data_IF_889367050959
#
_entry.id   IF_889367050959
#
_cell.length_a   1.000
_cell.length_b   1.000
_cell.length_c   1.000
_cell.angle_alpha   90.00
_cell.angle_beta   90.00
_cell.angle_gamma   90.00
#
_symmetry.space_group_name_H-M   'P 1'
#
loop_
_entity.id
_entity.type
_entity.pdbx_description
1 polymer ?
#
# COMPACT_ATOMS: atom_id res chain seq x y z
N UNK A 1 20.70 16.71 55.51
CA UNK A 1 21.16 15.32 55.23
C UNK A 1 20.06 13.79 55.01
N UNK A 2 18.54 14.88 54.78
CA UNK A 2 17.43 14.11 54.33
C UNK A 2 16.82 14.38 53.11
N UNK A 3 17.46 15.22 51.81
CA UNK A 3 16.22 15.26 51.03
C UNK A 3 17.72 14.40 49.68
N UNK A 4 18.63 13.47 49.62
CA UNK A 4 19.11 13.15 48.82
C UNK A 4 18.66 11.50 48.08
N UNK A 5 18.33 10.99 49.46
CA UNK A 5 17.39 9.37 49.26
C UNK A 5 16.67 9.66 48.51
N UNK A 6 15.33 10.81 47.81
CA UNK A 6 14.52 10.47 47.16
C UNK A 6 14.46 11.00 45.50
N UNK A 7 15.93 11.04 45.06
CA UNK A 7 16.03 11.28 43.87
C UNK A 7 16.80 10.01 42.98
N UNK A 8 16.92 9.02 43.21
CA UNK A 8 16.82 7.53 42.37
C UNK A 8 15.36 6.92 42.56
N UNK A 9 14.72 7.83 42.01
CA UNK A 9 13.95 6.69 41.21
C UNK A 9 14.51 5.89 40.21
N UNK A 10 14.67 4.79 40.21
CA UNK A 10 14.76 3.60 39.61
C UNK A 10 13.69 3.80 38.36
N UNK A 11 14.03 4.93 37.15
CA UNK A 11 13.90 4.21 35.72
C UNK A 11 14.39 2.62 35.05
N UNK A 12 13.20 2.16 36.14
CA UNK A 12 13.06 0.33 35.42
C UNK A 12 12.74 0.71 33.97
N UNK A 13 13.28 0.93 33.32
CA UNK A 13 13.50 1.04 31.89
C UNK A 13 12.06 0.28 31.55
N UNK A 14 10.86 0.56 31.12
CA UNK A 14 9.93 -0.53 30.89
C UNK A 14 10.35 -1.19 29.27
N UNK A 15 10.39 -2.53 29.94
CA UNK A 15 11.14 -3.75 28.95
C UNK A 15 10.12 -3.73 27.87
N UNK A 16 10.48 -3.12 26.81
CA UNK A 16 9.21 -3.08 25.57
C UNK A 16 8.85 -5.05 25.51
N UNK A 17 7.99 -5.05 25.35
CA UNK A 17 7.26 -6.63 24.92
C UNK A 17 7.20 -6.54 23.50
N UNK A 18 8.55 -7.70 22.93
CA UNK A 18 8.26 -7.96 21.91
C UNK A 18 7.74 -9.53 21.06
N UNK A 19 7.19 -9.36 20.43
CA UNK A 19 6.30 -10.46 19.76
C UNK A 19 7.01 -10.96 18.14
N UNK A 20 7.16 -12.31 17.94
CA UNK A 20 7.59 -12.56 16.42
C UNK A 20 8.46 -11.85 16.47
N UNK A 21 9.26 -12.24 15.11
CA UNK A 21 10.85 -12.29 14.73
C UNK A 21 11.16 -10.62 14.35
N UNK A 22 11.68 -10.33 14.37
CA UNK A 22 12.46 -9.18 13.82
C UNK A 22 13.58 -9.70 12.34
N UNK A 23 13.38 -9.36 10.93
CA UNK A 23 14.54 -9.91 10.36
C UNK A 23 15.66 -8.71 10.53
N UNK A 24 16.07 -8.01 10.78
CA UNK A 24 16.59 -7.12 11.10
C UNK A 24 17.65 -7.02 12.30
N UNK A 25 18.66 -6.12 11.95
CA UNK A 25 19.43 -6.19 13.36
C UNK A 25 18.96 -4.66 13.50
N UNK A 26 18.27 -4.03 12.93
CA UNK A 26 17.51 -2.58 13.08
C UNK A 26 16.42 -2.68 14.04
N UNK A 27 16.42 -1.87 14.91
CA UNK A 27 15.29 -2.06 15.73
C UNK A 27 14.38 -1.14 15.51
N UNK A 28 12.79 -1.19 16.62
CA UNK A 28 12.46 0.21 16.60
C UNK A 28 12.90 1.74 17.38
N UNK A 29 13.96 1.31 18.01
CA UNK A 29 14.61 2.47 18.24
C UNK A 29 16.25 3.03 17.30
N UNK A 30 16.31 2.21 16.27
CA UNK A 30 16.76 3.12 15.37
C UNK A 30 16.00 3.96 14.67
N UNK A 31 14.90 3.84 14.25
CA UNK A 31 13.58 4.83 13.97
C UNK A 31 12.77 5.72 14.79
N UNK A 32 13.65 6.06 16.02
CA UNK A 32 13.45 6.83 16.73
C UNK A 32 12.27 6.58 17.84
N UNK A 33 11.61 5.28 17.99
CA UNK A 33 10.74 5.04 18.87
C UNK A 33 11.13 4.39 20.11
N UNK A 34 10.43 5.12 21.52
CA UNK A 34 11.03 4.69 22.56
C UNK A 34 9.56 4.38 23.76
N UNK A 35 10.03 3.60 24.12
CA UNK A 35 8.68 3.07 25.53
C UNK A 35 7.55 2.84 24.83
N UNK A 36 7.66 2.32 23.73
CA UNK A 36 6.60 1.14 23.16
C UNK A 36 5.60 0.19 24.44
N UNK A 37 4.74 -0.02 24.97
CA UNK A 37 4.14 -1.50 25.40
C UNK A 37 4.61 -2.37 24.84
N UNK A 38 4.30 -2.67 23.51
CA UNK A 38 4.62 -3.82 23.04
C UNK A 38 4.76 -3.29 20.91
N UNK A 39 5.46 -4.20 20.60
CA UNK A 39 5.37 -4.73 19.67
C UNK A 39 5.82 -5.85 19.00
N UNK A 40 4.87 -5.99 17.94
CA UNK A 40 4.63 -7.23 16.86
C UNK A 40 5.30 -7.33 15.87
N UNK A 41 6.54 -8.03 15.67
CA UNK A 41 7.15 -8.70 14.58
C UNK A 41 6.89 -9.21 14.00
N UNK A 42 6.08 -9.56 12.27
CA UNK A 42 6.54 -10.12 11.13
C UNK A 42 5.48 -11.77 11.88
N UNK A 43 4.36 -10.99 12.60
CA UNK A 43 3.45 -11.84 12.82
C UNK A 43 2.48 -12.29 11.39
N UNK A 44 2.29 -13.59 11.36
CA UNK A 44 1.91 -14.33 10.38
C UNK A 44 0.09 -13.99 10.37
N UNK A 45 -0.29 -13.91 9.01
CA UNK A 45 -1.67 -13.89 8.38
C UNK A 45 -2.76 -14.01 9.64
N UNK A 46 -2.36 -15.40 10.33
CA UNK A 46 -3.37 -16.13 10.74
C UNK A 46 -3.63 -15.10 12.18
N UNK A 47 -2.39 -15.14 13.04
CA UNK A 47 -2.24 -14.19 14.17
C UNK A 47 -2.38 -12.71 14.15
N UNK A 48 -2.46 -11.98 12.93
CA UNK A 48 -3.15 -10.49 13.22
C UNK A 48 -4.39 -10.72 12.97
N UNK A 49 -5.27 -11.76 12.15
CA UNK A 49 -6.43 -11.88 11.74
C UNK A 49 -7.25 -12.55 13.03
N UNK A 50 -7.06 -12.63 14.02
CA UNK A 50 -7.26 -12.91 15.42
C UNK A 50 -7.65 -12.09 16.26
N UNK A 51 -5.89 -11.47 16.20
CA UNK A 51 -5.90 -10.13 16.83
C UNK A 51 -6.70 -8.80 16.17
N UNK A 52 -6.81 -9.03 15.40
CA UNK A 52 -7.62 -7.52 14.59
C UNK A 52 -9.11 -7.90 15.45
N UNK A 53 -9.45 -9.64 15.57
CA UNK A 53 -11.02 -9.54 15.78
C UNK A 53 -10.79 -9.44 17.47
N UNK A 54 -10.10 -9.78 17.96
CA UNK A 54 -10.22 -9.65 18.95
C UNK A 54 -9.90 -8.17 19.94
N UNK A 55 -9.05 -7.28 18.98
CA UNK A 55 -9.47 -5.61 19.37
C UNK A 55 -10.50 -5.07 18.48
N UNK A 56 -11.78 -5.66 18.28
CA UNK A 56 -12.67 -5.00 17.92
C UNK A 56 -12.77 -4.48 16.40
N UNK A 57 -11.35 -4.43 15.91
CA UNK A 57 -11.12 -3.44 14.75
C UNK A 57 -11.82 -4.13 13.20
N UNK A 58 -12.63 -5.27 12.83
CA UNK A 58 -13.32 -5.61 12.48
C UNK A 58 -14.26 -7.10 12.56
N UNK A 59 -15.14 -7.55 11.95
CA UNK A 59 -16.09 -8.45 11.80
C UNK A 59 -15.36 -9.48 10.54
N UNK A 60 -16.16 -10.78 10.81
CA UNK A 60 -15.94 -11.55 10.11
C UNK A 60 -17.18 -11.72 9.15
N UNK A 61 -17.44 -12.05 7.84
CA UNK A 61 -18.16 -12.38 7.21
C UNK A 61 -18.39 -14.07 7.00
N UNK A 62 -19.63 -14.54 6.81
CA UNK A 62 -20.33 -15.73 6.76
C UNK A 62 -19.07 -16.83 6.69
N UNK A 63 -18.42 -15.88 5.16
CA UNK A 63 -17.17 -17.12 4.58
C UNK A 63 -15.89 -16.36 4.52
N UNK A 64 -15.79 -16.22 5.91
CA UNK A 64 -14.63 -15.80 6.75
C UNK A 64 -13.69 -14.43 6.55
N UNK A 65 -14.46 -14.01 5.38
CA UNK A 65 -13.79 -12.46 4.71
C UNK A 65 -13.59 -11.21 5.94
N UNK A 66 -12.27 -11.00 6.21
CA UNK A 66 -12.62 -9.57 7.09
C UNK A 66 -13.14 -8.23 6.49
N UNK A 67 -14.08 -7.85 7.63
CA UNK A 67 -14.78 -6.03 6.91
C UNK A 67 -14.42 -5.40 7.85
N UNK A 68 -13.48 -4.26 7.43
CA UNK A 68 -13.41 -3.30 8.17
C UNK A 68 -14.10 -1.72 7.79
N UNK A 69 -14.19 -0.77 8.89
CA UNK A 69 -14.71 0.11 8.53
C UNK A 69 -13.34 1.20 8.31
N UNK A 70 -13.36 1.95 7.46
CA UNK A 70 -12.06 3.27 7.82
C UNK A 70 -12.81 4.51 8.14
N UNK A 71 -13.81 4.77 8.68
CA UNK A 71 -14.22 5.85 9.40
C UNK A 71 -14.46 6.75 7.96
N UNK A 72 -14.76 8.11 8.02
CA UNK A 72 -14.52 9.00 7.38
C UNK A 72 -13.95 9.23 5.89
N UNK A 73 -12.60 8.81 6.20
CA UNK A 73 -11.88 8.39 5.16
C UNK A 73 -12.22 7.01 4.05
N UNK A 74 -12.99 7.48 2.87
CA UNK A 74 -13.34 6.19 2.37
C UNK A 74 -12.48 6.06 0.84
N UNK A 75 -11.25 6.90 0.88
CA UNK A 75 -10.44 6.43 -0.21
C UNK A 75 -9.37 7.61 -0.09
N UNK A 76 -8.58 7.58 -0.70
CA UNK A 76 -6.93 8.81 -0.34
C UNK A 76 -7.34 10.29 -0.28
N UNK A 77 -6.43 10.52 0.45
CA UNK A 77 -6.73 11.67 0.97
C UNK A 77 -5.38 12.61 0.12
N UNK A 78 -6.20 12.87 -0.87
CA UNK A 78 -5.10 13.53 -2.24
C UNK A 78 -4.48 14.91 -1.70
N UNK A 79 -5.33 15.66 -0.84
CA UNK A 79 -5.16 16.85 -0.86
C UNK A 79 -4.75 17.39 0.65
N UNK A 80 -4.17 15.79 1.37
CA UNK A 80 -3.39 16.08 2.56
C UNK A 80 -1.93 15.40 2.26
N UNK A 81 -1.51 14.94 0.77
CA UNK A 81 -0.28 14.68 0.76
C UNK A 81 0.39 15.46 0.33
N UNK A 82 1.25 15.73 1.34
CA UNK A 82 2.57 16.79 1.10
C UNK A 82 4.45 16.04 1.48
N UNK A 83 5.04 16.21 0.13
CA UNK A 83 6.45 16.18 0.23
C UNK A 83 7.68 17.42 0.71
N UNK A 84 8.43 16.33 1.51
CA UNK A 84 9.18 17.37 2.24
C UNK A 84 10.28 18.01 0.74
N UNK A 85 10.34 19.44 0.91
CA UNK A 85 11.20 19.95 0.24
C UNK A 85 12.04 20.37 0.40
N UNK A 86 13.17 20.43 -0.84
CA UNK A 86 14.88 20.91 -0.26
C UNK A 86 15.71 20.43 -0.84
N UNK A 87 17.22 20.92 -1.15
CA UNK A 87 17.79 21.32 -1.88
C UNK A 87 18.08 19.88 -3.22
N UNK A 88 17.63 18.69 -2.54
CA UNK A 88 18.01 17.44 -3.29
C UNK A 88 17.37 17.23 -4.29
N UNK A 89 15.65 17.54 -3.62
CA UNK A 89 14.48 17.32 -4.90
C UNK A 89 14.00 18.41 -5.47
N UNK A 90 14.13 19.41 -5.51
CA UNK A 90 13.58 20.91 -5.93
C UNK A 90 13.44 20.82 -7.30
N UNK A 91 14.42 20.26 -7.82
CA UNK A 91 14.42 19.69 -9.35
C UNK A 91 14.00 18.74 -10.04
N UNK A 92 13.79 17.91 -9.04
CA UNK A 92 13.02 16.62 -9.90
C UNK A 92 11.81 16.38 -9.20
N UNK A 93 10.96 17.30 -8.75
CA UNK A 93 9.64 17.09 -8.67
C UNK A 93 8.86 18.01 -9.19
N UNK A 94 7.85 17.89 -9.36
CA UNK A 94 6.68 18.57 -10.35
C UNK A 94 5.89 19.12 -9.55
N UNK A 95 6.49 20.85 -8.81
CA UNK A 95 5.88 21.15 -7.48
C UNK A 95 4.43 21.60 -7.98
N UNK A 96 3.97 22.10 -9.00
CA UNK A 96 2.66 22.92 -9.73
C UNK A 96 1.63 21.55 -9.55
N UNK A 97 2.09 20.26 -9.12
CA UNK A 97 1.57 19.40 -8.76
C UNK A 97 1.59 18.32 -7.12
N UNK A 98 2.59 19.08 -6.69
CA UNK A 98 2.66 18.45 -5.57
C UNK A 98 2.79 20.05 -4.30
N UNK A 99 2.09 19.20 -3.14
CA UNK A 99 2.08 20.36 -1.91
C UNK A 99 3.44 20.04 -1.11
N UNK A 100 4.10 20.86 -0.87
CA UNK A 100 5.01 20.92 0.24
C UNK A 100 4.98 21.35 1.26
N UNK A 101 5.93 20.52 2.60
CA UNK A 101 6.17 21.37 3.53
C UNK A 101 7.57 21.42 3.28
N UNK A 102 8.15 22.09 4.98
CA UNK A 102 9.90 21.58 5.16
C UNK A 102 10.42 20.97 5.92
N UNK A 103 11.35 20.90 6.23
CA UNK A 103 12.33 19.72 6.93
C UNK A 103 11.55 20.19 8.47
N UNK A 104 11.74 21.04 8.78
CA UNK A 104 11.20 21.45 9.95
C UNK A 104 9.89 20.76 10.28
N UNK A 105 8.89 21.42 9.63
CA UNK A 105 7.54 20.76 9.76
C UNK A 105 7.40 19.31 9.77
N UNK A 106 8.42 18.40 9.44
CA UNK A 106 8.17 16.91 9.04
C UNK A 106 9.06 16.45 10.14
N UNK A 107 10.09 16.80 10.62
CA UNK A 107 10.85 16.74 12.05
C UNK A 107 9.88 17.33 13.42
N UNK A 108 9.26 18.06 13.34
CA UNK A 108 7.80 18.20 14.25
C UNK A 108 6.96 17.05 14.16
N UNK A 109 6.38 16.95 12.82
CA UNK A 109 5.33 15.25 12.59
C UNK A 109 6.32 14.41 13.24
N UNK A 110 7.40 14.25 12.78
CA UNK A 110 8.19 12.79 13.15
C UNK A 110 8.36 12.74 15.02
N UNK A 111 8.73 13.81 15.56
CA UNK A 111 8.88 13.76 16.77
C UNK A 111 7.80 13.47 17.55
N UNK A 112 6.59 14.19 17.24
CA UNK A 112 5.03 14.01 18.14
C UNK A 112 4.62 13.01 17.54
N UNK A 113 5.08 12.42 16.55
CA UNK A 113 4.67 11.12 16.39
C UNK A 113 5.06 9.82 17.51
N UNK A 114 6.33 10.01 17.14
CA UNK A 114 7.05 8.55 17.73
C UNK A 114 7.02 9.20 19.54
N UNK A 115 6.56 10.49 19.99
CA UNK A 115 5.70 10.53 21.48
C UNK A 115 4.59 10.08 21.76
N UNK A 116 3.60 10.40 20.68
CA UNK A 116 2.54 9.81 20.67
C UNK A 116 2.35 7.91 20.67
N UNK A 117 3.66 7.66 20.34
CA UNK A 117 3.61 6.17 20.27
C UNK A 117 3.79 5.82 21.45
N UNK A 118 4.55 6.50 22.59
CA UNK A 118 4.95 5.94 23.66
C UNK A 118 3.68 5.06 24.60
N UNK A 119 4.11 3.91 25.11
CA UNK A 119 2.97 3.17 25.90
C UNK A 119 2.02 2.47 24.71
N UNK A 120 2.27 2.75 23.19
CA UNK A 120 1.31 2.08 22.66
C UNK A 120 1.61 0.77 22.15
N UNK A 121 1.01 0.07 21.61
CA UNK A 121 1.40 -1.14 21.25
C UNK A 121 1.62 -0.78 19.46
N UNK A 122 2.19 -1.40 18.69
CA UNK A 122 2.40 -1.39 17.02
C UNK A 122 2.70 -2.48 16.47
N UNK A 123 2.25 -2.67 15.31
CA UNK A 123 3.03 -3.63 14.60
C UNK A 123 3.30 -3.67 13.27
N UNK A 124 4.72 -4.45 13.37
CA UNK A 124 5.33 -4.56 12.51
C UNK A 124 5.34 -5.73 10.98
N UNK A 125 5.80 -5.27 9.82
CA UNK A 125 5.68 -5.81 8.75
C UNK A 125 7.26 -5.15 7.48
N UNK A 126 8.23 -6.54 7.44
CA UNK A 126 9.50 -6.49 6.76
C UNK A 126 8.91 -6.81 5.47
N UNK A 127 9.01 -6.28 4.25
CA UNK A 127 8.28 -6.30 3.04
C UNK A 127 9.08 -6.06 2.24
N UNK A 128 8.50 -6.60 0.29
CA UNK A 128 9.77 -5.96 -0.38
C UNK A 128 8.53 -5.45 -1.43
N UNK A 129 8.90 -4.70 -1.63
CA UNK A 129 8.00 -3.49 -3.28
C UNK A 129 8.62 -3.62 -3.94
N UNK A 130 8.65 -4.62 -5.19
CA UNK A 130 9.44 -5.05 -6.54
C UNK A 130 9.75 -6.07 -6.74
N UNK A 131 8.71 -7.27 -7.39
CA UNK A 131 9.47 -8.29 -7.72
C UNK A 131 10.85 -8.22 -8.39
N UNK A 132 11.71 -7.23 -9.03
CA UNK A 132 12.79 -7.48 -9.23
C UNK A 132 13.88 -6.99 -8.32
N UNK A 133 15.14 -8.31 -8.25
CA UNK A 133 15.59 -8.48 -7.14
C UNK A 133 16.73 -7.10 -7.10
N UNK A 134 17.01 -7.06 -8.24
CA UNK A 134 17.69 -5.18 -8.45
C UNK A 134 17.33 -4.24 -8.23
N UNK A 135 15.92 -4.21 -8.35
CA UNK A 135 15.15 -3.20 -8.46
C UNK A 135 13.80 -2.30 -7.33
N UNK A 136 13.85 -4.02 -5.93
CA UNK A 136 12.82 -4.39 -5.09
C UNK A 136 13.45 -3.12 -4.10
N UNK A 137 12.38 -2.75 -3.44
CA UNK A 137 12.77 -1.68 -1.88
C UNK A 137 12.31 -2.29 -0.74
N UNK A 138 13.52 -2.68 -0.04
CA UNK A 138 13.13 -3.41 1.35
C UNK A 138 12.23 -2.35 2.38
N UNK A 139 11.41 -2.31 2.33
CA UNK A 139 10.23 -1.71 3.12
C UNK A 139 9.97 -2.31 4.91
N UNK A 140 10.02 -1.12 5.63
CA UNK A 140 9.25 -1.70 7.08
C UNK A 140 8.45 -0.42 7.06
N UNK A 141 7.00 -1.49 7.16
CA UNK A 141 5.78 -0.85 7.61
C UNK A 141 5.71 -0.91 9.04
N UNK A 142 5.45 0.41 9.96
CA UNK A 142 5.17 0.34 11.41
C UNK A 142 3.13 0.71 10.93
N UNK A 143 2.55 -0.31 11.93
CA UNK A 143 0.91 -0.19 12.03
C UNK A 143 0.52 0.26 13.47
N UNK A 144 -0.25 1.31 13.64
CA UNK A 144 -0.97 1.15 15.01
C UNK A 144 -2.62 0.17 14.67
N UNK A 145 -3.01 -0.37 13.91
CA UNK A 145 -4.09 -1.17 14.00
C UNK A 145 -3.53 -2.73 13.11
N UNK A 146 -3.92 -3.44 13.73
CA UNK A 146 -3.52 -5.10 13.34
C UNK A 146 -3.67 -5.31 12.05
N UNK A 147 -4.94 -4.59 11.35
CA UNK A 147 -5.57 -5.14 10.12
C UNK A 147 -5.07 -3.97 9.07
N UNK A 148 -4.29 -2.95 9.64
CA UNK A 148 -3.62 -2.10 8.47
C UNK A 148 -1.81 -3.03 8.29
N UNK A 149 -1.61 -3.78 9.40
CA UNK A 149 -0.58 -5.02 9.16
C UNK A 149 -1.10 -5.83 8.12
N UNK A 150 -2.19 -6.32 8.57
CA UNK A 150 -2.65 -7.57 7.74
C UNK A 150 -2.63 -7.10 6.26
N UNK A 151 -3.36 -5.60 5.77
CA UNK A 151 -3.55 -5.29 4.56
C UNK A 151 -2.01 -5.17 4.01
N UNK A 152 -1.09 -4.48 4.63
CA UNK A 152 0.21 -4.61 3.49
C UNK A 152 1.16 -6.09 3.36
N UNK A 153 0.63 -6.47 4.25
CA UNK A 153 1.50 -7.90 4.24
C UNK A 153 0.64 -8.97 3.20
N UNK A 154 -0.48 -8.75 2.94
CA UNK A 154 -1.21 -9.04 1.77
C UNK A 154 -1.16 -7.79 0.13
N UNK A 155 -0.73 -6.85 0.46
CA UNK A 155 -0.08 -6.26 -1.04
C UNK A 155 1.77 -6.17 -1.36
N UNK A 156 2.15 -6.26 -0.57
CA UNK A 156 3.71 -6.07 -1.07
C UNK A 156 4.23 -7.84 -0.79
N UNK A 157 5.60 -8.04 -1.48
CA UNK A 157 6.20 -9.17 -1.21
C UNK A 157 6.94 -9.84 -0.20
N UNK A 158 6.44 -10.59 0.70
CA UNK A 158 6.85 -11.45 1.47
C UNK A 158 8.26 -11.79 1.48
N UNK A 159 8.67 -11.19 2.32
CA UNK A 159 10.13 -12.27 2.74
C UNK A 159 10.43 -13.34 3.05
N UNK A 160 11.28 -14.14 2.19
CA UNK A 160 11.35 -15.37 2.06
C UNK A 160 12.15 -15.72 3.17
N UNK A 161 12.37 -17.35 4.11
CA UNK A 161 13.25 -17.83 4.61
C UNK A 161 14.42 -17.18 4.90
N UNK A 162 14.92 -17.69 3.67
CA UNK A 162 16.56 -17.56 3.17
C UNK A 162 16.98 -16.53 3.13
N UNK A 163 15.79 -15.08 2.72
CA UNK A 163 16.38 -14.00 2.98
C UNK A 163 16.46 -13.05 4.08
N UNK A 164 15.56 -13.55 5.03
CA UNK A 164 15.34 -13.17 6.37
C UNK A 164 16.85 -12.13 7.21
N UNK A 165 17.69 -13.36 6.79
CA UNK A 165 19.23 -12.65 7.55
C UNK A 165 19.67 -11.44 6.73
N UNK A 166 19.32 -11.30 5.30
CA UNK A 166 19.64 -10.72 4.80
C UNK A 166 18.99 -8.97 4.54
N UNK A 167 17.90 -9.10 5.36
CA UNK A 167 16.71 -8.26 5.33
C UNK A 167 17.26 -6.89 5.93
N UNK A 168 17.40 -5.78 5.22
CA UNK A 168 17.56 -3.92 5.59
C UNK A 168 16.13 -3.00 5.42
N UNK A 169 15.73 -2.88 6.36
CA UNK A 169 14.85 -1.43 5.93
C UNK A 169 15.57 -0.80 5.06
N UNK A 170 15.07 -0.18 4.20
CA UNK A 170 15.65 1.09 3.39
C UNK A 170 14.61 1.55 3.58
N UNK A 171 13.29 1.71 3.46
CA UNK A 171 12.41 2.51 3.40
C UNK A 171 11.20 2.34 4.27
N UNK A 172 11.14 3.05 5.14
CA UNK A 172 10.08 3.03 6.59
C UNK A 172 8.88 3.96 6.34
N UNK A 173 7.81 3.09 6.88
CA UNK A 173 6.25 3.79 6.65
C UNK A 173 5.97 3.66 8.17
N UNK A 174 5.42 5.11 8.77
CA UNK A 174 4.76 5.23 10.41
C UNK A 174 2.99 5.41 9.66
N UNK A 175 2.69 4.38 10.24
CA UNK A 175 0.56 4.91 9.86
C UNK A 175 0.04 4.90 11.35
N UNK A 176 0.03 5.86 11.81
CA UNK A 176 -0.92 5.88 13.41
C UNK A 176 -2.06 6.76 13.06
N UNK A 177 -3.12 6.01 12.45
CA UNK A 177 -4.37 6.76 12.24
C UNK A 177 -5.30 7.88 13.23
N UNK A 178 -4.53 7.49 14.45
CA UNK A 178 -5.18 8.19 15.45
C UNK A 178 -4.38 8.97 15.99
N UNK A 179 -3.10 9.12 15.61
CA UNK A 179 -2.95 10.97 15.95
C UNK A 179 -3.32 11.55 14.16
N UNK A 180 -3.49 13.66 15.39
CA UNK A 180 -4.41 13.55 14.61
C UNK A 180 -2.72 15.24 14.58
N UNK A 181 -3.09 15.79 12.92
CA UNK A 181 -1.80 16.75 12.78
C UNK A 181 -2.38 17.27 12.89
N UNK A 182 -1.47 18.90 13.27
CA UNK A 182 -1.34 19.90 13.55
C UNK A 182 -1.17 20.89 12.59
N UNK A 183 -2.32 21.44 11.65
CA UNK A 183 -1.76 22.33 10.76
C UNK A 183 -0.88 23.29 10.67
N UNK A 184 -0.69 24.03 11.55
CA UNK A 184 0.53 25.37 11.97
C UNK A 184 1.76 24.50 12.09
N UNK A 185 1.84 23.63 13.07
CA UNK A 185 2.80 23.23 13.60
C UNK A 185 3.65 21.62 12.73
N UNK A 186 2.42 21.61 11.67
CA UNK A 186 3.14 20.33 11.06
C UNK A 186 3.15 20.66 9.32
N UNK A 187 2.77 22.54 9.07
CA UNK A 187 2.54 22.82 8.21
C UNK A 187 1.68 22.00 6.83
N UNK A 188 0.49 21.34 7.83
CA UNK A 188 -0.52 20.75 6.48
C UNK A 188 -2.10 21.75 6.57
N UNK A 189 -2.60 21.13 5.89
CA UNK A 189 -4.33 21.61 5.50
C UNK A 189 -5.22 20.91 6.34
N UNK A 190 -5.03 20.02 7.30
CA UNK A 190 -5.67 19.67 8.07
C UNK A 190 -5.33 18.82 9.02
N UNK A 191 -6.14 17.88 9.66
CA UNK A 191 -5.63 17.14 11.06
C UNK A 191 -5.13 15.49 10.19
N UNK A 192 -5.72 15.37 9.06
CA UNK A 192 -4.76 14.43 7.90
C UNK A 192 -3.97 14.90 7.57
N UNK A 193 -2.55 14.13 7.71
CA UNK A 193 -1.66 14.37 6.62
C UNK A 193 -0.69 12.71 6.12
N UNK A 194 -0.24 12.68 4.89
CA UNK A 194 0.60 11.68 4.73
C UNK A 194 2.29 12.25 4.26
N UNK A 195 3.11 12.95 4.58
CA UNK A 195 4.24 13.34 4.57
C UNK A 195 5.16 12.54 4.38
N UNK A 196 5.90 12.59 3.33
CA UNK A 196 6.80 12.26 2.19
C UNK A 196 7.55 12.80 2.19
N UNK A 197 9.13 11.88 2.69
CA UNK A 197 10.04 12.23 3.06
C UNK A 197 11.37 11.50 2.18
N UNK A 198 11.70 12.02 0.90
CA UNK A 198 12.31 10.95 -0.26
C UNK A 198 13.84 10.89 0.22
N UNK A 199 14.49 12.03 0.93
CA UNK A 199 15.85 11.80 1.45
C UNK A 199 15.73 10.98 3.01
N UNK A 200 15.15 11.23 3.51
CA UNK A 200 15.31 9.93 4.56
C UNK A 200 14.62 8.61 4.26
N UNK A 201 13.92 8.56 3.11
CA UNK A 201 13.29 7.41 2.80
C UNK A 201 12.11 7.00 4.00
N UNK A 202 11.79 7.80 4.32
CA UNK A 202 10.16 8.15 5.17
C UNK A 202 8.99 8.96 4.78
N UNK A 203 8.02 8.03 5.09
CA UNK A 203 6.77 8.15 5.12
C UNK A 203 5.83 8.10 6.28
N UNK A 204 5.44 9.40 6.84
CA UNK A 204 4.79 9.43 8.13
C UNK A 204 3.08 9.67 7.45
N UNK A 205 2.23 8.88 8.15
CA UNK A 205 0.66 8.57 7.50
C UNK A 205 -0.25 8.75 9.08
N UNK A 206 -0.97 9.80 9.44
CA UNK A 206 -1.99 9.98 10.06
C UNK A 206 -3.09 10.77 9.93
N UNK A 207 -4.27 10.29 10.87
CA UNK A 207 -5.38 11.21 10.92
C UNK A 207 -6.27 10.30 9.84
N UNK A 208 -6.13 9.22 8.94
CA UNK A 208 -6.72 8.48 8.22
C UNK A 208 -6.65 7.02 8.02
N UNK A 209 -7.62 5.99 8.55
CA UNK A 209 -7.58 4.72 8.33
C UNK A 209 -7.41 3.76 7.19
N UNK A 210 -7.76 4.90 6.24
CA UNK A 210 -7.88 4.44 4.55
C UNK A 210 -6.09 3.57 4.33
N UNK A 211 -6.32 2.24 4.55
CA UNK A 211 -5.07 1.56 4.12
C UNK A 211 -4.71 1.58 2.82
N UNK A 212 -5.03 2.24 1.57
CA UNK A 212 -4.36 2.48 0.39
C UNK A 212 -3.71 3.67 0.69
N UNK A 213 -3.47 4.28 1.12
CA UNK A 213 -2.73 5.43 1.26
C UNK A 213 -1.03 4.61 1.63
N UNK A 214 -0.74 3.34 2.69
CA UNK A 214 0.25 2.91 2.67
C UNK A 214 0.68 2.14 1.35
N UNK A 215 0.12 1.45 0.94
CA UNK A 215 0.20 1.13 -0.53
C UNK A 215 1.03 2.00 -1.42
N UNK A 216 -0.08 3.26 -1.80
CA UNK A 216 0.55 4.28 -2.43
C UNK A 216 1.45 5.12 -1.77
N UNK A 217 2.41 4.55 -0.77
CA UNK A 217 3.17 5.49 -0.49
C UNK A 217 4.47 4.66 -0.88
N UNK A 218 4.26 3.29 -0.89
CA UNK A 218 5.60 2.55 -2.09
C UNK A 218 5.69 3.05 -3.30
N UNK A 219 4.11 3.06 -3.70
CA UNK A 219 4.26 3.58 -5.10
C UNK A 219 4.96 4.59 -5.24
N UNK A 220 4.85 5.71 -4.29
CA UNK A 220 5.24 7.30 -4.64
C UNK A 220 7.36 7.13 -4.40
N UNK A 221 7.57 6.09 -3.56
CA UNK A 221 8.91 6.34 -3.27
C UNK A 221 9.09 5.68 -4.74
N UNK A 222 8.85 4.10 -5.20
CA UNK A 222 9.36 3.77 -6.39
C UNK A 222 9.43 4.36 -7.66
N UNK A 223 8.46 5.25 -7.63
CA UNK A 223 7.93 6.25 -9.03
C UNK A 223 9.44 7.49 -8.63
N UNK A 224 9.62 7.73 -7.61
CA UNK A 224 11.13 8.52 -7.08
C UNK A 224 12.33 7.89 -7.68
N UNK A 225 12.78 7.09 -7.06
CA UNK A 225 13.70 5.72 -7.08
C UNK A 225 14.06 5.47 -8.54
N UNK A 226 13.13 5.00 -8.79
CA UNK A 226 13.52 4.06 -10.05
C UNK A 226 13.61 4.78 -11.34
N UNK A 227 13.49 6.17 -11.93
CA UNK A 227 13.50 7.03 -12.92
C UNK A 227 15.07 6.51 -13.13
N UNK A 228 15.79 7.07 -12.51
CA UNK A 228 17.62 7.87 -12.60
C UNK A 228 18.00 6.25 -12.35
N UNK A 229 17.61 5.24 -12.55
CA UNK A 229 18.01 3.93 -12.58
C UNK A 229 17.77 3.33 -13.58
N UNK A 230 16.90 4.07 -15.03
CA UNK A 230 16.36 3.70 -16.05
C UNK A 230 15.63 2.40 -16.08
N UNK A 231 14.20 2.48 -14.98
CA UNK A 231 13.38 1.49 -15.22
C UNK A 231 12.32 2.74 -15.01
N UNK A 232 10.98 2.59 -15.70
CA UNK A 232 9.93 3.08 -16.05
C UNK A 232 9.06 2.65 -14.95
N UNK A 233 8.38 3.24 -13.72
CA UNK A 233 7.14 2.83 -12.94
C UNK A 233 5.83 2.94 -13.83
N UNK A 234 5.07 2.37 -13.69
CA UNK A 234 3.68 2.22 -14.33
C UNK A 234 2.74 2.31 -13.64
N UNK A 235 1.58 2.93 -13.90
CA UNK A 235 0.51 2.09 -13.24
C UNK A 235 -0.65 1.76 -14.49
N UNK A 236 -0.45 0.51 -14.50
CA UNK A 236 -0.94 -0.38 -15.51
C UNK A 236 -1.33 -1.64 -14.90
N UNK A 237 -1.77 -2.81 -15.87
CA UNK A 237 -1.82 -4.36 -15.41
C UNK A 237 -1.36 -4.69 -16.39
N UNK A 238 -0.53 -6.00 -16.35
CA UNK A 238 0.21 -6.40 -17.00
C UNK A 238 -0.32 -7.89 -17.11
N UNK A 239 -0.08 -9.21 -17.94
CA UNK A 239 -0.59 -10.36 -18.20
C UNK A 239 0.93 -10.98 -19.60
N UNK A 240 0.69 -11.76 -19.18
CA UNK A 240 1.38 -12.63 -20.50
C UNK A 240 1.22 -13.66 -21.50
N UNK A 241 0.71 -14.19 -22.59
CA UNK A 241 -0.01 -15.61 -22.94
C UNK A 241 1.18 -16.51 -23.39
N UNK A 242 0.64 -17.64 -23.63
CA UNK A 242 1.36 -18.99 -23.60
C UNK A 242 3.33 -18.97 -24.95
N UNK A 243 2.27 -17.87 -26.01
CA UNK A 243 3.75 -17.61 -26.77
C UNK A 243 5.05 -16.71 -26.30
N UNK A 244 4.76 -15.66 -24.93
CA UNK A 244 5.59 -15.38 -24.32
C UNK A 244 5.46 -13.96 -25.06
N UNK A 245 3.89 -13.34 -24.89
CA UNK A 245 3.47 -12.39 -25.73
C UNK A 245 3.09 -11.34 -24.44
N UNK A 246 4.12 -10.33 -23.74
CA UNK A 246 3.01 -9.89 -22.47
C UNK A 246 2.87 -8.39 -23.11
N UNK A 247 1.54 -8.26 -22.26
CA UNK A 247 0.87 -6.89 -22.72
C UNK A 247 1.05 -5.97 -21.44
N UNK A 248 0.69 -4.97 -21.48
CA UNK A 248 0.35 -3.94 -20.95
C UNK A 248 -1.07 -3.06 -20.65
N UNK A 249 -1.68 -3.03 -19.56
CA UNK A 249 -2.77 -2.19 -19.83
C UNK A 249 -2.68 -0.92 -19.42
N UNK A 250 -2.72 0.19 -19.95
CA UNK A 250 -2.78 1.49 -19.88
C UNK A 250 -4.07 2.26 -19.56
N UNK A 251 -5.09 2.70 -18.66
CA UNK A 251 -6.18 3.43 -18.18
C UNK A 251 -6.83 4.02 -17.38
N UNK A 252 -7.47 5.13 -17.14
CA UNK A 252 -8.21 5.50 -15.63
C UNK A 252 -8.72 4.61 -15.41
N UNK A 253 -9.26 4.81 -13.81
CA UNK A 253 -10.13 4.07 -12.73
C UNK A 253 -11.17 3.16 -13.74
N UNK A 254 -11.73 2.46 -13.50
CA UNK A 254 -12.92 1.94 -13.98
C UNK A 254 -13.15 1.64 -15.50
N UNK A 255 -11.81 2.07 -16.18
CA UNK A 255 -11.61 1.65 -17.79
C UNK A 255 -11.66 -0.18 -18.13
N UNK A 256 -11.47 -0.59 -17.06
CA UNK A 256 -11.66 -1.91 -17.30
C UNK A 256 -9.82 -2.87 -17.58
N UNK A 257 -9.06 -2.05 -17.28
CA UNK A 257 -7.76 -2.56 -16.71
C UNK A 257 -7.42 -3.89 -16.15
N UNK A 258 -7.81 -4.04 -14.72
CA UNK A 258 -8.22 -5.13 -14.22
C UNK A 258 -8.70 -6.28 -15.07
N UNK A 259 -10.12 -6.18 -15.09
CA UNK A 259 -10.88 -7.00 -15.80
C UNK A 259 -10.19 -7.59 -17.35
N UNK A 260 -9.78 -6.91 -18.07
CA UNK A 260 -8.97 -7.09 -19.54
C UNK A 260 -7.54 -8.04 -18.93
N UNK A 261 -6.90 -7.88 -18.22
CA UNK A 261 -5.83 -8.27 -17.57
C UNK A 261 -6.00 -9.48 -16.67
N UNK A 262 -7.02 -10.26 -16.11
CA UNK A 262 -7.26 -11.03 -15.54
C UNK A 262 -7.81 -12.42 -16.56
N UNK A 263 -7.34 -11.91 -18.01
CA UNK A 263 -8.00 -13.24 -18.79
C UNK A 263 -7.63 -14.67 -18.17
N UNK A 264 -8.65 -15.61 -18.13
CA UNK A 264 -8.36 -17.16 -17.50
C UNK A 264 -6.77 -17.69 -18.42
N UNK A 265 -7.03 -17.54 -19.60
CA UNK A 265 -6.06 -17.99 -20.62
C UNK A 265 -4.43 -17.64 -20.52
N UNK A 266 -4.79 -16.39 -19.87
CA UNK A 266 -3.07 -15.76 -20.01
C UNK A 266 -2.88 -15.60 -18.23
N UNK A 267 -1.50 -15.40 -18.26
CA UNK A 267 -0.76 -15.52 -16.94
C UNK A 267 -1.11 -13.70 -16.40
N UNK A 268 -1.46 -13.48 -15.02
CA UNK A 268 -1.86 -12.09 -14.66
C UNK A 268 -0.29 -12.43 -13.48
N UNK A 269 0.40 -10.99 -14.35
CA UNK A 269 2.03 -10.93 -13.20
C UNK A 269 1.32 -9.67 -12.43
N UNK A 270 0.34 -8.94 -12.74
CA UNK A 270 -0.41 -8.02 -11.85
C UNK A 270 -1.56 -7.01 -12.02
N UNK A 271 -2.24 -6.65 -11.34
CA UNK A 271 -3.59 -5.51 -12.05
C UNK A 271 -3.03 -3.95 -11.80
N UNK A 272 -2.13 -3.37 -11.34
CA UNK A 272 -2.31 -1.85 -10.44
C UNK A 272 -0.57 -1.46 -11.13
N UNK A 273 0.35 -1.93 -10.68
CA UNK A 273 1.86 -1.39 -10.33
C UNK A 273 2.38 -1.60 -10.80
N UNK A 274 3.91 -1.90 -11.79
CA UNK A 274 4.58 -2.39 -12.05
C UNK A 274 5.87 -1.26 -12.76
N UNK A 275 6.67 -1.84 -12.66
CA UNK A 275 8.12 -1.34 -13.13
C UNK A 275 8.66 -1.65 -14.59
N UNK A 276 9.25 -1.42 -15.73
CA UNK A 276 9.83 -1.52 -16.65
C UNK A 276 11.02 -1.15 -17.06
N UNK A 277 11.98 -2.06 -16.93
CA UNK A 277 13.53 -2.42 -16.54
C UNK A 277 13.74 -2.73 -18.36
N UNK A 278 15.18 -2.57 -18.28
CA UNK A 278 15.68 -3.33 -19.67
C UNK A 278 15.71 -5.05 -19.65
N UNK A 279 15.19 -5.16 -18.44
CA UNK A 279 15.10 -6.63 -18.17
C UNK A 279 13.88 -7.55 -18.83
N UNK A 280 12.73 -6.13 -18.80
CA UNK A 280 11.34 -7.10 -19.06
C UNK A 280 10.66 -5.94 -17.77
N UNK A 281 9.25 -6.48 -17.58
CA UNK A 281 8.34 -5.97 -16.76
C UNK A 281 8.18 -6.40 -15.71
N UNK A 282 7.96 -5.76 -14.54
CA UNK A 282 7.80 -6.55 -13.16
C UNK A 282 6.87 -5.65 -11.90
N UNK A 283 6.28 -6.93 -11.43
CA UNK A 283 4.82 -6.35 -10.24
C UNK A 283 5.95 -5.78 -9.12
N UNK A 284 4.95 -4.64 -8.57
CA UNK A 284 5.58 -3.68 -7.68
C UNK A 284 4.82 -4.31 -6.50
N UNK A 285 3.82 -5.11 -6.51
CA UNK A 285 2.86 -5.36 -5.36
C UNK A 285 2.78 -7.44 -5.50
N UNK A 286 2.19 -7.78 -4.25
CA UNK A 286 2.11 -9.19 -3.99
C UNK A 286 0.98 -9.96 -3.75
N UNK A 287 -0.22 -8.47 -4.05
CA UNK A 287 -1.91 -8.69 -4.11
C UNK A 287 -1.78 -7.55 -4.96
N UNK A 288 -3.45 -7.85 -4.81
CA UNK A 288 -4.20 -7.01 -5.29
C UNK A 288 -5.18 -6.19 -4.18
N UNK A 289 -5.51 -4.78 -4.55
CA UNK A 289 -6.55 -4.10 -4.11
C UNK A 289 -7.81 -3.58 -5.39
N UNK A 290 -8.73 -4.15 -5.33
CA UNK A 290 -9.69 -4.29 -6.26
C UNK A 290 -11.02 -3.33 -5.53
N UNK A 291 -11.51 -3.07 -6.72
CA UNK A 291 -13.21 -2.50 -6.49
C UNK A 291 -13.94 -3.36 -6.14
N UNK A 292 -14.75 -3.23 -4.96
CA UNK A 292 -16.10 -4.05 -4.60
C UNK A 292 -16.98 -3.80 -4.85
N UNK A 293 -17.33 -2.68 -5.00
CA UNK A 293 -19.03 -1.97 -5.52
C UNK A 293 -19.74 -2.61 -6.44
N UNK A 294 -20.22 -3.31 -7.02
CA UNK A 294 -21.48 -3.67 -8.07
C UNK A 294 -20.38 -4.60 -8.68
N UNK A 295 -19.47 -5.40 -7.82
CA UNK A 295 -18.70 -6.46 -8.33
C UNK A 295 -19.54 -7.87 -8.73
N UNK A 296 -19.22 -8.01 -10.03
CA UNK A 296 -19.89 -9.26 -10.50
C UNK A 296 -19.45 -10.32 -11.05
N UNK A 297 -20.27 -11.72 -9.83
CA UNK A 297 -19.62 -12.73 -9.98
C UNK A 297 -19.57 -13.20 -11.68
N UNK A 298 -20.25 -12.85 -12.66
CA UNK A 298 -20.50 -13.42 -13.99
C UNK A 298 -19.63 -12.15 -14.83
N UNK A 299 -19.19 -11.25 -14.52
CA UNK A 299 -18.17 -10.01 -15.21
C UNK A 299 -16.49 -10.90 -14.89
N UNK A 300 -16.33 -10.89 -13.16
CA UNK A 300 -15.33 -10.85 -12.47
C UNK A 300 -15.28 -12.15 -11.40
N UNK A 301 -15.53 -13.40 -11.88
CA UNK A 301 -15.62 -14.59 -11.33
C UNK A 301 -14.22 -14.66 -10.41
N UNK A 302 -13.59 -14.84 -10.68
CA UNK A 302 -12.11 -15.13 -9.86
C UNK A 302 -11.80 -13.65 -9.00
N UNK A 303 -12.05 -12.19 -9.30
CA UNK A 303 -12.22 -11.40 -7.73
C UNK A 303 -13.40 -11.81 -7.12
N UNK A 304 -14.54 -11.94 -7.35
CA UNK A 304 -15.44 -12.44 -6.65
C UNK A 304 -15.58 -13.03 -5.82
N UNK A 305 -14.55 -14.46 -6.38
CA UNK A 305 -14.37 -15.57 -5.49
C UNK A 305 -13.29 -15.06 -3.75
N UNK A 306 -12.58 -14.07 -4.12
CA UNK A 306 -11.83 -13.86 -3.19
C UNK A 306 -12.69 -13.16 -2.11
N UNK A 307 -13.62 -12.62 -2.08
CA UNK A 307 -14.77 -11.68 -0.89
C UNK A 307 -15.18 -13.07 -0.08
N UNK A 308 -14.97 -14.61 -0.16
CA UNK A 308 -15.82 -15.29 0.38
C UNK A 308 -14.39 -16.21 0.78
N UNK A 309 -12.82 -15.43 0.92
CA UNK A 309 -11.86 -16.22 1.27
C UNK A 309 -11.20 -15.79 2.66
N UNK A 310 -10.78 -16.40 3.71
CA UNK A 310 -10.05 -16.12 4.90
C UNK A 310 -8.90 -15.56 4.14
N UNK A 311 -8.58 -14.25 4.91
CA UNK A 311 -7.36 -13.24 4.56
C UNK A 311 -7.75 -12.61 3.62
N UNK A 312 -8.66 -12.16 3.34
CA UNK A 312 -9.30 -10.91 1.96
C UNK A 312 -9.87 -10.26 3.25
N UNK A 313 -9.41 -9.06 2.73
CA UNK A 313 -10.08 -7.79 3.93
C UNK A 313 -11.14 -6.94 2.83
N UNK A 314 -12.08 -6.82 3.40
CA UNK A 314 -13.37 -5.95 2.97
C UNK A 314 -13.74 -4.44 3.80
N UNK A 315 -12.98 -3.39 2.89
CA UNK A 315 -13.00 -2.31 3.52
C UNK A 315 -14.65 -1.32 2.78
N UNK A 316 -15.30 -1.09 4.03
CA UNK A 316 -16.20 -0.37 4.16
C UNK A 316 -17.63 -1.26 3.26
N UNK A 317 -17.01 -2.36 2.96
CA UNK A 317 -18.96 -3.33 2.18
C UNK A 317 -19.35 -2.97 3.43
N UNK A 318 -20.76 -3.28 3.08
CA UNK A 318 -21.97 -3.43 4.26
C UNK A 318 -21.93 -4.86 4.85
N UNK A 319 -22.06 -5.27 5.98
CA UNK A 319 -22.09 -6.31 6.27
C UNK A 319 -23.62 -6.47 7.28
N UNK A 320 -24.46 -7.38 6.74
CA UNK A 320 -25.63 -7.59 7.99
C UNK A 320 -24.66 -8.17 9.34
N UNK A 321 -24.90 -7.90 10.76
CA UNK A 321 -24.07 -8.42 11.61
C UNK A 321 -24.69 -9.72 12.18
N UNK A 322 -25.98 -9.73 12.17
CA UNK A 322 -26.99 -10.56 12.39
C UNK A 322 -27.15 -12.12 11.49
N UNK A 323 -26.65 -11.74 9.93
CA UNK A 323 -26.11 -13.02 9.36
C UNK A 323 -24.96 -13.31 9.03
N UNK A 324 -24.12 -12.21 8.93
CA UNK A 324 -22.85 -12.18 8.43
C UNK A 324 -22.65 -12.29 7.04
N UNK A 325 -23.85 -11.36 6.69
CA UNK A 325 -23.79 -11.52 4.94
C UNK A 325 -23.52 -10.29 4.15
N UNK A 326 -22.14 -10.41 3.48
CA UNK A 326 -21.51 -8.76 2.99
C UNK A 326 -22.68 -8.49 1.47
N UNK A 327 -22.91 -7.53 1.27
CA UNK A 327 -23.53 -6.38 0.17
C UNK A 327 -22.71 -5.64 -0.25
N UNK A 328 -22.29 -6.35 -1.74
CA UNK A 328 -21.49 -5.46 -2.61
C UNK A 328 -22.28 -4.73 -3.15
N UNK A 329 -23.32 -4.48 -3.47
CA UNK A 329 -24.40 -3.29 -3.96
C UNK A 329 -24.84 -2.25 -2.86
N UNK A 330 -24.26 -2.47 -1.84
CA UNK A 330 -24.46 -1.13 -1.27
C UNK A 330 -23.51 -0.37 -1.03
N UNK A 331 -23.99 0.94 -1.41
CA UNK A 331 -22.99 1.89 -1.23
C UNK A 331 -23.15 3.44 0.18
N UNK A 332 -24.27 2.61 0.91
CA UNK A 332 -24.52 3.54 2.21
C UNK A 332 -23.34 3.86 2.94
N UNK A 333 -22.16 3.02 3.21
CA UNK A 333 -20.59 3.25 3.92
C UNK A 333 -19.54 3.82 3.02
N UNK A 334 -19.46 3.57 1.53
CA UNK A 334 -18.82 4.00 0.82
C UNK A 334 -19.08 3.92 -0.84
N UNK A 335 -19.04 5.03 -1.61
CA UNK A 335 -18.81 4.37 -3.13
C UNK A 335 -17.52 3.83 -3.78
N UNK A 336 -16.68 3.69 -2.94
CA UNK A 336 -15.06 3.49 -2.72
C UNK A 336 -14.82 2.14 -1.80
N UNK A 337 -16.00 1.30 -2.05
CA UNK A 337 -15.29 0.16 -1.13
C UNK A 337 -14.18 -0.99 -2.29
N UNK A 338 -13.35 -1.46 -0.99
CA UNK A 338 -12.18 -1.89 -1.72
C UNK A 338 -12.11 -3.89 -1.39
N UNK A 339 -11.39 -3.94 -1.77
CA UNK A 339 -11.04 -5.79 -1.40
C UNK A 339 -9.34 -6.18 -1.24
N UNK A 340 -8.90 -5.81 -0.21
CA UNK A 340 -7.21 -6.38 -0.61
C UNK A 340 -7.25 -8.25 -0.08
N UNK A 341 -6.38 -8.53 -1.00
CA UNK A 341 -5.82 -10.29 -0.86
C UNK A 341 -4.68 -10.15 -1.73
N UNK A 342 -3.69 -11.67 -1.54
CA UNK A 342 -2.38 -11.58 -1.88
C UNK A 342 -2.89 -12.52 -3.45
N UNK A 343 -2.40 -12.44 -4.43
CA UNK A 343 -2.27 -12.30 -5.90
C UNK A 343 -2.25 -13.70 -6.17
N UNK A 344 -1.55 -14.78 -4.66
CA UNK A 344 -2.30 -16.01 -4.42
C UNK A 344 -3.65 -16.56 -4.92
N UNK A 345 -4.02 -15.76 -4.52
CA UNK A 345 -5.76 -16.24 -4.72
C UNK A 345 -6.34 -16.21 -6.25
N UNK A 346 -5.96 -15.78 -7.09
CA UNK A 346 -6.12 -15.57 -8.30
C UNK A 346 -5.49 -16.73 -8.68
N UNK A 347 -5.84 -17.77 -9.60
CA UNK A 347 -5.56 -19.05 -9.79
C UNK A 347 -4.52 -18.83 -10.89
N UNK A 348 -4.33 -18.32 -12.22
CA UNK A 348 -3.46 -17.60 -13.29
C UNK A 348 -2.78 -16.71 -12.73
N UNK A 349 -2.42 -16.17 -11.92
CA UNK A 349 -1.23 -15.18 -10.94
C UNK A 349 0.16 -15.90 -11.41
N UNK A 350 1.41 -15.03 -11.47
CA UNK A 350 2.49 -15.32 -11.40
C UNK A 350 3.55 -15.70 -10.42
N UNK A 351 3.90 -16.07 -10.31
CA UNK A 351 4.41 -16.80 -9.01
C UNK A 351 5.77 -16.15 -8.63
N UNK A 352 6.33 -15.45 -9.97
CA UNK A 352 7.47 -14.71 -10.15
C UNK A 352 7.45 -13.35 -10.08
N UNK A 353 5.84 -12.82 -10.49
CA UNK A 353 5.66 -11.05 -10.46
C UNK A 353 6.07 -10.59 -11.96
N UNK A 354 6.98 -11.51 -12.32
CA UNK A 354 8.09 -10.95 -13.96
C UNK A 354 7.33 -10.98 -14.71
N UNK A 355 8.05 -10.55 -15.89
CA UNK A 355 7.88 -10.74 -17.66
C UNK A 355 9.00 -10.43 -18.19
N UNK A 356 8.73 -10.63 -19.41
CA UNK A 356 9.90 -10.18 -20.40
C UNK A 356 9.67 -8.94 -20.80
N UNK A 357 9.73 -8.12 -22.35
CA UNK A 357 9.81 -6.91 -22.48
C UNK A 357 8.60 -7.32 -23.35
N UNK A 358 7.27 -6.31 -22.86
CA UNK A 358 5.82 -5.89 -23.34
C UNK A 358 6.21 -5.82 -25.27
N UNK A 359 5.37 -6.83 -25.53
CA UNK A 359 5.15 -6.55 -27.11
C UNK A 359 3.70 -6.15 -27.49
N UNK A 360 2.94 -6.24 -26.45
CA UNK A 360 1.67 -5.12 -26.61
C UNK A 360 1.71 -4.26 -25.72
N UNK A 361 0.94 -3.03 -26.01
CA UNK A 361 0.25 -1.68 -25.25
C UNK A 361 -0.66 -1.50 -25.38
N UNK A 362 -1.50 -1.84 -24.94
CA UNK A 362 -3.24 -1.76 -24.78
C UNK A 362 -3.38 -0.26 -23.85
N UNK A 363 -4.54 0.82 -24.69
CA UNK A 363 -4.17 1.86 -23.89
C UNK A 363 -6.01 1.91 -23.90
N UNK A 364 -6.72 2.14 -22.74
CA UNK A 364 -8.09 1.76 -22.88
C UNK A 364 -8.47 3.27 -22.49
N UNK A 365 -9.03 3.74 -23.41
CA UNK A 365 -10.19 4.87 -23.26
C UNK A 365 -11.46 4.98 -23.39
N UNK A 366 -11.85 5.76 -22.46
CA UNK A 366 -13.59 6.38 -22.48
C UNK A 366 -14.05 7.20 -23.43
N UNK A 367 -14.41 7.05 -24.49
CA UNK A 367 -14.88 7.92 -25.99
C UNK A 367 -16.38 8.31 -25.40
N UNK A 368 -16.61 9.76 -24.52
CA UNK A 368 -17.70 10.06 -24.04
C UNK A 368 -18.87 10.45 -25.58
N UNK A 369 -18.25 10.58 -26.73
CA UNK A 369 -18.67 11.37 -27.78
C UNK A 369 -18.54 10.40 -29.41
N UNK A 370 -18.81 9.03 -28.64
CA UNK A 370 -18.81 8.28 -29.56
C UNK A 370 -18.14 8.36 -31.34
N UNK A 371 -16.85 8.98 -31.14
CA UNK A 371 -15.83 8.97 -32.07
C UNK A 371 -15.26 8.26 -32.41
N UNK A 372 -14.29 7.62 -31.16
CA UNK A 372 -13.26 6.76 -31.31
C UNK A 372 -13.98 5.51 -32.08
N UNK A 373 -13.26 4.56 -33.18
CA UNK A 373 -13.87 3.22 -32.90
C UNK A 373 -13.40 2.54 -31.96
N UNK A 374 -14.18 1.07 -31.91
CA UNK A 374 -14.31 0.10 -30.16
C UNK A 374 -12.37 -0.56 -30.16
N UNK A 375 -11.74 -0.30 -31.37
CA UNK A 375 -10.48 -0.89 -31.04
C UNK A 375 -9.59 -0.40 -32.18
N UNK A 376 -8.53 0.22 -31.93
CA UNK A 376 -7.50 0.70 -33.36
C UNK A 376 -6.31 0.40 -33.18
N UNK A 377 -5.87 0.07 -33.85
CA UNK A 377 -3.97 -0.11 -34.13
C UNK A 377 -3.44 1.34 -34.04
N UNK A 378 -2.42 1.85 -33.18
CA UNK A 378 -1.77 2.82 -33.53
C UNK A 378 -0.39 2.88 -34.01
N UNK A 379 0.38 3.83 -34.66
CA UNK A 379 1.44 3.92 -34.73
C UNK A 379 2.29 4.50 -33.49
N UNK A 380 3.55 3.97 -33.50
CA UNK A 380 4.65 4.46 -32.35
C UNK A 380 4.21 5.78 -32.22
N UNK A 381 3.87 6.63 -32.63
CA UNK A 381 3.76 8.64 -32.74
C UNK A 381 2.56 8.94 -32.13
N UNK A 382 1.61 8.09 -32.64
CA UNK A 382 -0.11 8.44 -31.89
C UNK A 382 0.03 7.52 -30.86
N UNK A 383 0.85 6.45 -30.23
CA UNK A 383 0.69 5.85 -28.87
C UNK A 383 1.36 6.72 -28.40
N UNK A 384 2.50 7.26 -28.53
CA UNK A 384 3.35 8.21 -27.44
C UNK A 384 2.55 9.73 -27.50
N UNK A 385 1.55 10.13 -28.27
CA UNK A 385 0.90 11.07 -28.18
C UNK A 385 -0.21 11.01 -26.99
N UNK A 386 -0.89 9.75 -27.24
CA UNK A 386 -2.14 9.53 -26.24
C UNK A 386 -1.25 9.32 -25.00
N UNK A 387 -0.15 8.40 -24.95
CA UNK A 387 0.18 8.44 -23.39
C UNK A 387 0.37 9.49 -22.96
N UNK A 388 1.40 10.40 -23.68
CA UNK A 388 1.75 11.78 -22.78
C UNK A 388 0.34 12.61 -22.89
N UNK A 389 -0.61 12.75 -23.63
CA UNK A 389 -1.94 13.34 -22.83
C UNK A 389 -2.33 13.00 -22.06
N UNK A 390 -2.67 11.95 -21.66
CA UNK A 390 -2.84 11.09 -19.80
C UNK A 390 -4.36 10.43 -20.47
N UNK A 391 -4.54 9.93 -21.76
CA UNK A 391 -5.93 9.58 -21.98
C UNK A 391 -6.16 8.13 -21.90
#
# INVERSE_FOLDING_TARGET
>A
AASDVYKRQILVGIKVENIGENFSKVGSEDHGFKNLKKISWNLDRDAIYDITISNGQGVLSNDQALVVETGIHTGRSANDKFIVKNDINKDSIWWDNNKSITEENFDNLHKDVLSFCEQKELYVQDLFGGADLDFRLSTRVYTEYAWHSLFIQNLLIEVKEEEKSDFRPEFVIIDIPSFKADPIRHGCSSETLIAVNFEKKLVIIVGTSYAGEIKKSVFSMLNYLLPPKNVMPMHCSVNVGTEDDPAIFFGLSGTGKTTLSADPDRILIGDDEHGWSSNGVFNFEGGCYAKMIRLSEKAEPEIYKTTKLRGTILENVVIDKSSGEIDLNDNSLAENTRGAYPLSFIPNASESGRTGIPKNIILLTCDAFGVLPPIAKLSASQTMYHFLSGY
#
